data_IF_264208529149
#
_entry.id   IF_264208529149
#
_cell.length_a   1.000
_cell.length_b   1.000
_cell.length_c   1.000
_cell.angle_alpha   90.00
_cell.angle_beta   90.00
_cell.angle_gamma   90.00
#
_symmetry.space_group_name_H-M   'P 1'
#
loop_
_entity.id
_entity.type
_entity.pdbx_description
1 polymer ?
#
# COMPACT_ATOMS: atom_id res chain seq x y z
N UNK A 1 1.42 -10.83 26.30
CA UNK A 1 0.07 -12.04 26.88
C UNK A 1 -0.63 -11.01 26.84
N UNK A 2 -0.68 -10.01 28.46
CA UNK A 2 -1.91 -9.62 28.99
C UNK A 2 -2.99 -8.80 27.65
N UNK A 3 -2.06 -8.03 26.43
CA UNK A 3 -2.64 -7.66 25.65
C UNK A 3 -3.77 -8.34 24.45
N UNK A 4 -3.61 -9.64 24.74
CA UNK A 4 -4.24 -10.86 23.30
C UNK A 4 -5.61 -10.63 24.55
N UNK A 5 -5.70 -10.45 25.93
CA UNK A 5 -7.16 -11.07 26.38
C UNK A 5 -8.38 -9.89 26.40
N UNK A 6 -7.86 -8.54 25.56
CA UNK A 6 -8.62 -8.14 25.09
C UNK A 6 -9.69 -8.38 23.91
N UNK A 7 -9.22 -9.53 22.86
CA UNK A 7 -10.00 -10.56 22.46
C UNK A 7 -11.34 -11.55 22.82
N UNK A 8 -11.34 -11.46 24.22
CA UNK A 8 -12.04 -12.30 24.93
C UNK A 8 -13.08 -11.39 25.69
N UNK A 9 -12.18 -10.67 26.63
CA UNK A 9 -13.36 -9.44 27.12
C UNK A 9 -13.75 -8.27 26.97
N UNK A 10 -13.19 -7.59 25.87
CA UNK A 10 -13.78 -6.86 25.26
C UNK A 10 -15.58 -7.08 24.41
N UNK A 11 -15.25 -8.12 23.75
CA UNK A 11 -16.29 -8.37 23.09
C UNK A 11 -17.93 -9.21 24.03
N UNK A 12 -17.23 -9.99 25.47
CA UNK A 12 -18.19 -10.46 26.15
C UNK A 12 -18.35 -9.13 27.03
N UNK A 13 -17.92 -7.73 27.10
CA UNK A 13 -18.36 -7.50 27.90
C UNK A 13 -19.63 -6.34 27.16
N UNK A 14 -19.13 -6.17 25.75
CA UNK A 14 -20.11 -5.62 24.99
C UNK A 14 -20.97 -6.23 25.00
N UNK A 15 -21.27 -7.28 24.30
CA UNK A 15 -22.11 -8.29 24.10
C UNK A 15 -23.08 -8.51 25.56
N UNK A 16 -22.30 -8.50 26.60
CA UNK A 16 -23.43 -8.78 28.18
C UNK A 16 -24.10 -7.69 28.46
N UNK A 17 -23.44 -6.32 28.01
CA UNK A 17 -24.13 -4.76 28.41
C UNK A 17 -25.21 -5.24 28.22
N UNK A 18 -26.04 -3.73 28.66
CA UNK A 18 -27.25 -2.74 27.89
C UNK A 18 -26.70 -3.04 26.37
N UNK A 19 -27.25 -2.94 25.29
CA UNK A 19 -27.76 -2.39 24.30
C UNK A 19 -27.28 -0.79 24.17
N UNK A 20 -26.11 -0.09 23.24
CA UNK A 20 -26.13 1.03 23.34
C UNK A 20 -27.29 2.04 22.62
N UNK A 21 -27.82 3.07 23.13
CA UNK A 21 -28.67 3.68 22.25
C UNK A 21 -27.87 4.45 20.99
N UNK A 22 -28.74 4.54 19.89
CA UNK A 22 -28.09 5.27 18.83
C UNK A 22 -27.63 6.85 19.18
N UNK A 23 -28.21 7.54 19.86
CA UNK A 23 -26.80 8.83 20.58
C UNK A 23 -25.66 8.44 21.33
N UNK A 24 -25.82 7.18 22.02
CA UNK A 24 -24.48 6.69 22.87
C UNK A 24 -23.30 6.26 21.91
N UNK A 25 -23.53 5.78 20.93
CA UNK A 25 -23.15 5.16 19.62
C UNK A 25 -22.28 6.43 18.66
N UNK A 26 -23.44 7.48 18.55
CA UNK A 26 -23.32 8.89 18.11
C UNK A 26 -22.10 9.27 18.63
N UNK A 27 -21.87 9.78 19.88
CA UNK A 27 -20.76 10.04 20.37
C UNK A 27 -19.52 9.44 20.74
N UNK A 28 -19.77 8.26 20.70
CA UNK A 28 -18.95 7.30 20.79
C UNK A 28 -17.94 7.23 19.36
N UNK A 29 -18.62 7.34 17.98
CA UNK A 29 -17.55 6.84 16.76
C UNK A 29 -17.66 8.72 16.21
N UNK A 30 -18.51 9.67 16.98
CA UNK A 30 -17.65 11.26 16.89
C UNK A 30 -16.18 11.25 17.55
N UNK A 31 -16.57 11.02 18.77
CA UNK A 31 -15.27 11.07 19.78
C UNK A 31 -13.98 10.06 18.84
N UNK A 32 -14.18 9.28 18.51
CA UNK A 32 -13.33 8.59 17.50
C UNK A 32 -12.65 9.72 16.64
N UNK A 33 -13.85 10.24 15.74
CA UNK A 33 -13.38 10.76 14.62
C UNK A 33 -12.61 12.15 14.70
N UNK A 34 -12.92 12.96 16.18
CA UNK A 34 -12.07 13.88 16.55
C UNK A 34 -10.73 13.05 16.94
N UNK A 35 -10.73 12.14 17.83
CA UNK A 35 -9.35 11.87 17.80
C UNK A 35 -8.50 11.55 16.83
N UNK A 36 -9.10 10.87 15.65
CA UNK A 36 -8.18 10.81 14.42
C UNK A 36 -8.31 12.16 13.84
N UNK A 37 -8.70 13.24 13.91
CA UNK A 37 -8.57 14.14 13.44
C UNK A 37 -7.49 15.46 14.10
N UNK A 38 -7.59 15.04 15.53
CA UNK A 38 -6.12 15.86 16.17
C UNK A 38 -5.04 14.71 15.77
N UNK A 39 -5.24 13.33 15.86
CA UNK A 39 -3.70 12.65 15.52
C UNK A 39 -3.39 13.27 13.85
N UNK A 40 -4.43 13.68 12.86
CA UNK A 40 -3.99 14.05 11.30
C UNK A 40 -3.64 15.54 11.68
N UNK A 41 -3.95 16.73 12.33
CA UNK A 41 -3.43 17.93 12.77
C UNK A 41 -1.92 17.73 13.27
N UNK A 42 -1.61 16.77 14.56
CA UNK A 42 -0.75 16.34 15.06
C UNK A 42 0.62 16.05 13.89
N UNK A 43 0.20 14.86 13.49
CA UNK A 43 1.61 14.42 12.28
C UNK A 43 1.33 15.17 11.07
N UNK A 44 0.50 16.25 10.37
CA UNK A 44 0.92 17.35 9.78
C UNK A 44 1.87 18.39 10.18
N UNK A 45 1.43 18.67 11.46
CA UNK A 45 2.41 19.92 12.25
C UNK A 45 3.51 19.56 12.33
N UNK A 46 3.76 18.17 12.37
CA UNK A 46 5.23 17.80 13.08
C UNK A 46 5.86 17.61 11.59
N UNK A 47 5.10 17.15 10.40
CA UNK A 47 5.62 17.10 9.25
C UNK A 47 6.09 18.72 8.44
N UNK A 48 5.58 19.26 8.98
CA UNK A 48 6.01 20.90 8.47
C UNK A 48 7.55 21.43 9.37
N UNK A 49 7.59 20.53 10.66
CA UNK A 49 8.31 21.67 11.25
C UNK A 49 9.21 20.53 11.89
N UNK A 50 9.82 19.22 10.83
CA UNK A 50 10.57 18.31 10.77
C UNK A 50 11.27 17.94 9.24
N UNK A 51 12.98 17.73 9.24
CA UNK A 51 12.89 16.91 8.04
C UNK A 51 12.68 15.60 7.96
N UNK A 52 11.80 15.18 6.84
CA UNK A 52 11.40 13.64 7.15
C UNK A 52 12.07 12.96 5.44
N UNK A 53 13.02 11.83 5.75
CA UNK A 53 13.42 11.34 5.10
C UNK A 53 12.27 10.41 4.16
N UNK A 54 11.08 10.39 4.71
CA UNK A 54 9.64 9.47 3.91
C UNK A 54 8.54 9.92 4.87
N UNK A 55 7.38 9.88 4.43
CA UNK A 55 6.04 10.43 5.17
C UNK A 55 5.85 9.38 6.28
N UNK A 56 6.29 8.04 6.24
CA UNK A 56 6.47 6.85 6.94
C UNK A 56 6.29 7.70 8.59
N UNK A 57 7.48 8.64 8.42
CA UNK A 57 7.96 9.07 10.04
C UNK A 57 7.25 10.49 10.97
N UNK A 58 6.25 10.91 9.87
CA UNK A 58 5.26 11.96 10.41
C UNK A 58 3.81 10.88 11.57
N UNK A 59 3.89 9.87 11.29
CA UNK A 59 2.97 9.28 11.97
C UNK A 59 4.00 8.76 13.12
N UNK A 60 3.72 9.81 14.57
CA UNK A 60 4.51 9.65 15.81
C UNK A 60 3.83 8.46 16.75
N UNK A 61 2.64 8.49 16.97
CA UNK A 61 1.43 7.90 17.90
C UNK A 61 1.34 6.58 17.50
N UNK A 62 0.97 5.95 16.74
CA UNK A 62 0.68 5.04 15.97
C UNK A 62 1.31 4.68 14.28
N UNK A 63 1.71 3.56 14.36
CA UNK A 63 2.10 3.14 12.90
C UNK A 63 1.34 4.10 11.86
N UNK A 64 2.26 4.15 10.74
CA UNK A 64 1.58 5.29 9.37
C UNK A 64 0.64 4.08 9.00
N UNK A 65 1.20 3.08 8.67
CA UNK A 65 -0.18 2.03 7.77
C UNK A 65 -1.67 2.08 8.63
N UNK A 66 -1.15 1.77 10.16
CA UNK A 66 -2.75 1.59 10.86
C UNK A 66 -3.24 2.26 11.47
N UNK A 67 -2.35 4.11 11.78
CA UNK A 67 -3.14 5.25 11.55
C UNK A 67 -4.37 5.06 10.31
N UNK A 68 -3.77 5.22 9.11
CA UNK A 68 -4.61 4.93 8.08
C UNK A 68 -5.85 4.41 7.55
N UNK A 69 -5.87 3.49 8.52
CA UNK A 69 -7.31 2.44 8.91
C UNK A 69 -7.88 3.19 9.71
N UNK A 70 -7.66 4.13 10.64
CA UNK A 70 -8.30 4.99 11.71
C UNK A 70 -9.17 6.16 10.55
N UNK A 71 -8.26 7.04 9.89
CA UNK A 71 -8.59 7.74 8.83
C UNK A 71 -9.86 7.04 8.03
N UNK A 72 -9.63 6.74 7.53
CA UNK A 72 -10.76 5.28 6.78
C UNK A 72 -12.09 4.99 7.48
N UNK A 73 -11.90 4.46 8.76
CA UNK A 73 -12.85 4.42 9.55
C UNK A 73 -13.93 5.63 9.85
N UNK A 74 -13.06 7.02 10.19
CA UNK A 74 -13.54 8.14 10.59
C UNK A 74 -14.47 8.76 9.30
N UNK A 75 -13.64 8.49 7.89
CA UNK A 75 -14.79 8.88 6.89
C UNK A 75 -15.79 8.10 6.60
N UNK A 76 -15.61 6.64 6.81
CA UNK A 76 -16.56 5.95 6.39
C UNK A 76 -18.35 6.16 7.57
N UNK A 77 -17.56 6.63 8.93
CA UNK A 77 -18.82 7.20 9.86
C UNK A 77 -18.91 8.52 9.60
N UNK A 78 -18.46 9.45 8.94
CA UNK A 78 -18.90 10.49 9.13
C UNK A 78 -19.87 10.68 7.65
N UNK A 79 -19.59 10.19 6.44
CA UNK A 79 -20.35 9.29 5.06
C UNK A 79 -21.41 9.13 5.91
N UNK A 80 -21.74 8.04 6.88
CA UNK A 80 -22.89 7.54 7.33
C UNK A 80 -23.59 8.59 7.92
N UNK A 81 -23.32 9.82 8.70
CA UNK A 81 -23.77 10.26 9.62
C UNK A 81 -24.44 11.61 8.37
N UNK A 82 -23.70 11.58 7.52
CA UNK A 82 -24.30 12.83 6.04
C UNK A 82 -25.39 11.83 5.50
N UNK A 83 -25.47 10.45 5.45
CA UNK A 83 -26.58 9.79 5.13
C UNK A 83 -27.69 9.76 5.21
N UNK A 84 -27.83 9.18 6.69
CA UNK A 84 -28.29 8.60 7.60
C UNK A 84 -29.56 9.24 8.80
N UNK A 85 -28.58 10.33 9.03
CA UNK A 85 -29.23 10.99 9.97
C UNK A 85 -30.13 12.11 9.49
N UNK A 86 -31.43 12.03 9.17
CA UNK A 86 -32.86 13.05 8.48
C UNK A 86 -32.82 13.98 9.54
N UNK A 87 -32.44 13.85 10.80
CA UNK A 87 -32.81 14.46 12.00
C UNK A 87 -31.67 15.99 13.02
N UNK A 88 -30.24 15.31 12.31
CA UNK A 88 -29.38 16.07 12.61
C UNK A 88 -29.82 17.65 12.05
N UNK A 89 -29.31 18.74 12.76
CA UNK A 89 -29.10 20.11 12.68
C UNK A 89 -28.16 19.89 10.89
N UNK A 90 -28.71 20.92 10.29
CA UNK A 90 -27.97 21.03 9.04
C UNK A 90 -26.84 21.63 9.21
N UNK A 91 -26.43 22.11 10.20
CA UNK A 91 -24.80 22.50 10.54
C UNK A 91 -24.19 21.37 11.12
N UNK A 92 -24.53 20.59 11.90
CA UNK A 92 -24.10 19.20 12.09
C UNK A 92 -23.27 18.59 10.83
N UNK A 93 -24.50 17.97 9.96
CA UNK A 93 -24.43 17.65 8.22
C UNK A 93 -22.92 18.92 7.89
N UNK A 94 -22.89 19.62 8.04
CA UNK A 94 -21.82 20.67 7.25
C UNK A 94 -20.05 20.43 8.38
N UNK A 95 -20.23 20.22 9.59
CA UNK A 95 -19.20 19.97 10.02
C UNK A 95 -18.66 18.37 9.83
N UNK A 96 -20.04 17.47 9.60
CA UNK A 96 -19.45 15.86 9.03
C UNK A 96 -18.82 15.99 7.51
N UNK A 97 -19.10 16.88 6.90
CA UNK A 97 -18.56 17.15 5.57
C UNK A 97 -16.81 17.41 5.70
N UNK A 98 -17.32 18.58 6.11
CA UNK A 98 -15.77 19.00 6.00
C UNK A 98 -14.89 18.62 6.82
N UNK A 99 -15.35 17.75 8.12
CA UNK A 99 -14.16 16.78 8.47
C UNK A 99 -13.91 15.29 7.48
N UNK A 100 -14.90 15.34 7.04
CA UNK A 100 -14.66 13.72 5.86
C UNK A 100 -13.66 14.18 4.85
N UNK A 101 -13.76 16.12 4.42
CA UNK A 101 -13.05 16.31 3.24
C UNK A 101 -11.32 16.43 3.54
N UNK A 102 -11.52 17.00 5.18
CA UNK A 102 -9.51 17.57 5.40
C UNK A 102 -9.22 15.96 5.78
N UNK A 103 -9.66 14.73 6.19
CA UNK A 103 -9.67 13.08 6.72
C UNK A 103 -8.96 12.81 4.80
N UNK A 104 -10.08 12.75 3.77
CA UNK A 104 -9.53 12.45 2.96
C UNK A 104 -8.04 13.57 2.02
N UNK A 105 -7.82 14.64 2.65
CA UNK A 105 -6.74 14.96 2.09
C UNK A 105 -5.53 14.59 3.05
N UNK A 106 -5.94 14.39 4.06
CA UNK A 106 -4.93 13.55 4.93
C UNK A 106 -4.41 12.63 4.63
N UNK A 107 -5.40 11.79 3.93
CA UNK A 107 -5.03 10.20 3.58
C UNK A 107 -4.44 10.27 1.94
N UNK A 108 -4.83 11.24 1.31
CA UNK A 108 -3.98 11.09 0.01
C UNK A 108 -2.53 12.35 0.16
N UNK A 109 -2.44 12.94 1.27
CA UNK A 109 -1.14 14.26 1.44
C UNK A 109 -0.10 13.04 2.03
N UNK A 110 -0.53 11.97 3.01
CA UNK A 110 0.34 10.76 3.87
C UNK A 110 0.66 10.02 2.67
N UNK A 111 -0.02 9.77 1.53
CA UNK A 111 0.36 8.64 0.39
C UNK A 111 0.90 7.33 1.36
N UNK A 112 -0.40 6.92 2.02
CA UNK A 112 -0.47 5.88 2.95
C UNK A 112 -1.34 4.91 1.40
N UNK A 113 -0.76 4.32 1.06
CA UNK A 113 -1.12 3.40 -0.36
C UNK A 113 -2.76 2.48 0.30
N UNK A 114 -1.89 1.17 1.44
CA UNK A 114 -2.88 0.67 1.84
C UNK A 114 -4.24 1.19 2.33
N UNK A 115 -4.30 2.50 2.80
CA UNK A 115 -5.35 3.18 3.41
C UNK A 115 -6.08 3.72 2.20
N UNK A 116 -5.79 4.20 1.31
CA UNK A 116 -6.15 4.73 -0.26
C UNK A 116 -6.84 3.48 -0.89
N UNK A 117 -6.45 2.42 -1.02
CA UNK A 117 -6.81 0.94 -1.65
C UNK A 117 -8.16 0.51 -0.73
N UNK A 118 -8.17 0.84 0.40
CA UNK A 118 -8.65 0.26 1.36
C UNK A 118 -10.39 0.99 1.01
N UNK A 119 -9.94 2.56 1.20
CA UNK A 119 -10.92 3.54 0.79
C UNK A 119 -11.47 3.34 -0.34
N UNK A 120 -10.89 3.13 -1.43
CA UNK A 120 -11.45 3.00 -2.79
C UNK A 120 -12.44 1.37 -2.77
N UNK A 121 -11.99 0.69 -2.01
CA UNK A 121 -12.10 -0.65 -2.47
C UNK A 121 -14.11 -0.77 -1.51
N UNK A 122 -13.98 0.24 -0.15
CA UNK A 122 -14.81 0.48 0.48
C UNK A 122 -15.88 1.07 0.10
N UNK A 123 -15.15 2.28 -1.23
CA UNK A 123 -16.60 3.09 -1.70
C UNK A 123 -17.06 2.36 -2.59
N UNK A 124 -16.30 1.30 -3.32
CA UNK A 124 -16.93 0.56 -4.40
C UNK A 124 -18.13 0.01 -4.42
N UNK A 125 -17.80 -0.88 -3.22
CA UNK A 125 -18.46 -1.73 -2.65
C UNK A 125 -20.43 -1.23 -2.11
N UNK A 126 -19.73 0.40 -1.62
CA UNK A 126 -20.88 1.14 -1.43
C UNK A 126 -21.63 1.47 -2.67
N UNK A 127 -21.26 2.04 -3.67
CA UNK A 127 -21.61 2.21 -4.91
C UNK A 127 -22.18 1.13 -5.78
N UNK A 128 -21.64 -0.45 -5.30
CA UNK A 128 -22.65 -1.25 -5.63
C UNK A 128 -23.69 -2.13 -5.22
N UNK A 129 -23.78 -1.40 -3.76
CA UNK A 129 -24.53 -1.16 -2.38
C UNK A 129 -26.02 -0.84 -3.37
N UNK A 130 -25.67 0.78 -3.93
CA UNK A 130 -26.77 1.96 -3.90
C UNK A 130 -26.91 1.31 -5.36
N UNK A 131 -26.06 0.72 -6.36
CA UNK A 131 -26.79 0.34 -7.65
C UNK A 131 -27.95 -0.88 -7.40
N UNK A 132 -27.51 -1.94 -6.87
CA UNK A 132 -28.50 -3.00 -6.13
C UNK A 132 -29.75 -2.53 -5.64
N UNK A 133 -29.77 -1.60 -4.85
CA UNK A 133 -30.76 -0.66 -3.89
C UNK A 133 -31.48 0.31 -4.79
N UNK A 134 -31.20 0.86 -5.76
CA UNK A 134 -31.62 1.64 -6.90
C UNK A 134 -33.27 0.98 -7.59
N UNK A 135 -34.43 1.55 -7.40
CA UNK A 135 -35.72 1.35 -7.71
C UNK A 135 -35.65 1.47 -9.23
N UNK A 136 -34.95 2.64 -9.78
CA UNK A 136 -35.19 3.15 -10.85
C UNK A 136 -34.14 2.57 -11.67
N UNK A 137 -34.76 1.73 -12.91
CA UNK A 137 -34.06 0.91 -13.53
C UNK A 137 -32.77 1.29 -14.66
N UNK A 138 -33.86 2.88 -15.25
CA UNK A 138 -32.05 3.48 -15.86
C UNK A 138 -31.35 4.25 -15.39
N UNK A 139 -31.19 4.71 -13.94
CA UNK A 139 -30.42 5.12 -12.87
C UNK A 139 -29.57 4.22 -13.00
N UNK A 140 -30.10 3.04 -12.30
CA UNK A 140 -29.36 1.74 -12.66
C UNK A 140 -28.00 1.28 -13.53
N UNK A 141 -28.66 1.35 -14.91
CA UNK A 141 -27.87 0.97 -15.85
C UNK A 141 -27.06 1.86 -16.48
N UNK A 142 -27.30 3.05 -15.70
CA UNK A 142 -26.44 4.51 -15.99
C UNK A 142 -25.14 3.96 -14.99
N UNK A 143 -25.42 4.07 -13.65
CA UNK A 143 -24.58 4.08 -12.62
C UNK A 143 -23.60 2.82 -12.75
N UNK A 144 -24.67 1.47 -13.09
CA UNK A 144 -23.33 0.45 -13.27
C UNK A 144 -22.71 1.14 -14.62
N UNK A 145 -22.72 1.43 -15.63
CA UNK A 145 -22.30 1.63 -17.25
C UNK A 145 -21.19 2.76 -16.68
N UNK A 146 -21.17 3.63 -15.72
CA UNK A 146 -19.84 4.35 -15.11
C UNK A 146 -19.34 3.55 -14.38
N UNK A 147 -19.52 3.15 -13.47
CA UNK A 147 -18.10 2.23 -12.58
C UNK A 147 -17.69 1.31 -13.54
N UNK A 148 -18.25 0.32 -14.33
CA UNK A 148 -17.68 -0.64 -15.22
C UNK A 148 -17.02 0.57 -16.37
N UNK A 149 -17.03 1.65 -16.71
CA UNK A 149 -16.29 2.10 -17.77
C UNK A 149 -15.12 2.37 -16.97
N UNK A 150 -15.31 3.45 -15.37
CA UNK A 150 -13.95 3.80 -14.94
C UNK A 150 -13.05 2.86 -14.70
N UNK A 151 -13.92 1.94 -14.17
CA UNK A 151 -12.80 0.03 -14.35
C UNK A 151 -11.56 -0.12 -15.16
N UNK A 152 -12.34 -0.21 -16.48
CA UNK A 152 -12.32 -0.17 -17.90
C UNK A 152 -11.23 0.49 -18.42
N UNK A 153 -11.02 2.09 -17.93
CA UNK A 153 -9.91 2.80 -18.33
C UNK A 153 -9.01 2.86 -17.54
N UNK A 154 -9.23 2.49 -15.84
CA UNK A 154 -8.30 2.58 -14.93
C UNK A 154 -7.22 0.78 -15.67
N UNK A 155 -8.32 0.03 -15.93
CA UNK A 155 -7.39 -1.38 -16.40
C UNK A 155 -6.81 -1.19 -18.07
N UNK A 156 -6.79 -0.25 -18.78
CA UNK A 156 -6.48 0.20 -19.84
C UNK A 156 -5.33 0.63 -20.05
N UNK A 157 -5.64 1.96 -18.94
CA UNK A 157 -3.90 2.13 -18.02
C UNK A 157 -3.41 1.41 -17.92
N UNK A 158 -3.56 0.92 -16.97
CA UNK A 158 -2.21 -0.08 -16.53
C UNK A 158 -1.77 -1.08 -17.41
N UNK A 159 -2.75 -1.65 -18.73
CA UNK A 159 -2.11 -2.59 -19.19
C UNK A 159 -1.29 -1.60 -20.68
N UNK A 160 -1.86 -0.82 -20.67
CA UNK A 160 -1.04 0.31 -21.48
C UNK A 160 0.33 0.61 -21.02
N UNK A 161 0.62 1.09 -19.94
CA UNK A 161 1.66 1.45 -19.36
C UNK A 161 2.85 0.37 -18.74
N UNK A 162 1.78 -1.29 -18.62
CA UNK A 162 2.35 -2.53 -18.68
C UNK A 162 3.23 -2.63 -20.00
N UNK A 163 3.08 -2.57 -20.86
CA UNK A 163 2.92 -3.04 -22.38
C UNK A 163 4.15 -2.05 -22.80
N UNK A 164 4.12 -0.48 -22.07
CA UNK A 164 5.07 0.43 -22.49
C UNK A 164 6.44 0.49 -21.96
N UNK A 165 6.38 -0.28 -20.98
CA UNK A 165 7.52 -0.63 -19.77
C UNK A 165 8.38 -1.96 -20.35
N UNK A 166 7.75 -2.64 -21.03
CA UNK A 166 8.67 -4.37 -20.77
C UNK A 166 8.24 -4.21 -22.95
N UNK A 167 7.49 -3.61 -23.74
CA UNK A 167 8.04 -3.70 -24.79
C UNK A 167 9.20 -2.93 -25.71
N UNK A 168 10.38 -3.99 -26.01
CA UNK A 168 11.41 -3.47 -26.50
C UNK A 168 11.44 -2.77 -28.15
N UNK A 169 11.74 -1.62 -27.70
CA UNK A 169 11.45 -0.10 -28.91
C UNK A 169 12.83 -0.43 -29.60
N UNK A 170 13.72 -0.32 -29.48
CA UNK A 170 14.93 -0.49 -29.55
C UNK A 170 15.90 -1.93 -29.89
N UNK A 171 15.91 -2.67 -30.70
CA UNK A 171 16.85 -4.06 -30.49
C UNK A 171 18.34 -3.51 -30.97
N UNK A 172 19.35 -4.16 -30.66
CA UNK A 172 20.86 -4.19 -31.24
C UNK A 172 20.94 -4.61 -32.36
N UNK A 173 20.93 -3.73 -33.20
CA UNK A 173 21.06 -4.46 -35.00
C UNK A 173 22.73 -4.50 -34.89
N UNK A 174 23.32 -3.64 -34.28
CA UNK A 174 24.90 -3.87 -34.37
C UNK A 174 25.48 -3.56 -33.22
N UNK A 175 26.78 -4.54 -33.03
CA UNK A 175 27.34 -4.77 -32.21
C UNK A 175 28.59 -4.11 -32.28
N UNK A 176 28.93 -4.16 -33.34
CA UNK A 176 30.57 -3.46 -33.86
C UNK A 176 30.29 -1.50 -33.98
N UNK A 177 29.20 -0.89 -33.47
CA UNK A 177 28.71 0.53 -33.94
C UNK A 177 29.81 1.07 -32.85
N UNK A 178 30.26 2.54 -33.34
CA UNK A 178 31.21 3.29 -32.42
C UNK A 178 29.96 4.71 -32.40
N UNK A 179 30.81 5.44 -31.26
CA UNK A 179 30.38 5.96 -30.58
C UNK A 179 30.42 7.27 -32.18
N UNK A 180 30.24 9.21 -31.72
CA UNK A 180 30.71 9.70 -32.31
C UNK A 180 32.08 10.23 -32.74
N UNK A 181 32.43 10.12 -31.40
CA UNK A 181 34.22 10.14 -30.79
C UNK A 181 34.83 8.89 -31.25
N UNK A 182 34.30 8.01 -32.33
CA UNK A 182 34.89 6.89 -32.46
C UNK A 182 35.01 5.73 -31.38
N UNK A 183 34.99 5.34 -30.79
CA UNK A 183 34.63 4.70 -29.13
C UNK A 183 33.87 3.50 -29.81
N UNK A 184 33.96 2.43 -29.24
CA UNK A 184 33.10 1.24 -29.15
C UNK A 184 31.95 1.38 -28.36
N UNK A 185 31.06 0.80 -28.40
CA UNK A 185 30.12 0.69 -27.51
C UNK A 185 30.03 -0.59 -26.61
N UNK A 186 29.82 -1.00 -25.33
CA UNK A 186 29.73 -2.19 -24.57
C UNK A 186 28.07 -2.64 -24.91
N UNK A 187 27.79 -4.00 -24.85
CA UNK A 187 26.70 -4.59 -24.94
C UNK A 187 26.15 -5.33 -23.64
N UNK A 188 25.35 -5.62 -23.34
CA UNK A 188 25.27 -7.03 -22.40
C UNK A 188 24.42 -8.19 -23.16
N UNK A 189 24.65 -9.64 -23.20
CA UNK A 189 23.77 -10.25 -23.42
C UNK A 189 22.43 -10.54 -23.33
N UNK A 190 22.58 -10.03 -21.90
CA UNK A 190 20.55 -10.46 -21.11
C UNK A 190 20.73 -9.00 -20.56
N UNK A 191 20.72 -7.72 -20.84
CA UNK A 191 20.11 -6.32 -20.68
C UNK A 191 18.81 -6.12 -19.92
N UNK A 192 18.72 -5.94 -18.66
CA UNK A 192 17.30 -5.37 -18.17
C UNK A 192 16.80 -4.54 -19.06
N UNK A 193 15.45 -4.75 -19.26
CA UNK A 193 14.97 -3.80 -19.88
C UNK A 193 13.88 -2.41 -18.73
N UNK A 194 14.09 -1.59 -19.15
CA UNK A 194 13.35 -0.03 -18.29
C UNK A 194 13.07 0.81 -19.47
N UNK A 195 11.64 1.19 -19.41
CA UNK A 195 10.37 2.05 -20.36
C UNK A 195 11.01 1.53 -22.09
N UNK A 196 10.98 0.23 -22.31
CA UNK A 196 11.09 -0.14 -23.61
C UNK A 196 12.46 -0.30 -23.86
N UNK A 197 13.61 -0.01 -23.25
CA UNK A 197 14.91 0.13 -23.64
C UNK A 197 15.90 -0.47 -22.67
N UNK A 198 16.97 -1.07 -23.79
CA UNK A 198 17.65 -1.98 -22.92
C UNK A 198 18.84 -1.32 -22.17
N UNK A 199 18.75 -1.21 -20.72
CA UNK A 199 19.61 -0.43 -19.79
C UNK A 199 21.45 -0.64 -20.19
N UNK A 200 21.73 -1.85 -20.16
CA UNK A 200 22.82 -2.36 -20.22
C UNK A 200 23.71 -2.48 -22.16
N UNK A 201 22.94 -1.90 -22.58
CA UNK A 201 23.08 -1.80 -24.29
C UNK A 201 23.98 -0.35 -24.94
N UNK A 202 24.53 0.12 -25.40
CA UNK A 202 25.03 1.57 -26.35
C UNK A 202 25.59 1.81 -25.60
N UNK A 203 26.71 1.21 -24.55
CA UNK A 203 27.71 2.31 -23.45
C UNK A 203 28.67 2.22 -23.74
N UNK A 204 29.15 3.57 -23.41
CA UNK A 204 30.28 4.28 -23.92
C UNK A 204 30.88 5.07 -22.52
N UNK A 205 31.35 3.93 -21.23
CA UNK A 205 31.43 4.36 -20.11
C UNK A 205 32.51 5.82 -19.75
N UNK A 206 33.83 5.40 -20.76
CA UNK A 206 34.76 6.36 -20.71
C UNK A 206 34.66 8.10 -21.59
N UNK A 207 33.38 8.32 -22.52
CA UNK A 207 32.56 9.22 -22.71
C UNK A 207 31.69 9.56 -22.02
N UNK A 208 31.01 8.83 -21.14
CA UNK A 208 29.97 9.68 -19.69
C UNK A 208 30.70 9.92 -18.74
N UNK A 209 31.61 9.54 -18.49
CA UNK A 209 32.50 9.82 -17.06
C UNK A 209 33.26 11.01 -17.88
N UNK A 210 33.71 11.95 -18.68
CA UNK A 210 34.23 12.70 -19.29
C UNK A 210 33.60 13.80 -19.61
N UNK A 211 32.47 13.32 -19.96
CA UNK A 211 31.28 13.94 -20.28
C UNK A 211 30.16 14.76 -19.55
N UNK A 212 30.26 14.09 -18.50
CA UNK A 212 29.33 14.63 -16.80
C UNK A 212 30.53 15.00 -15.93
N UNK A 213 32.04 14.67 -16.28
CA UNK A 213 32.51 15.84 -15.29
C UNK A 213 32.80 16.93 -15.77
N UNK A 214 32.54 17.36 -17.32
CA UNK A 214 32.01 18.74 -17.68
C UNK A 214 30.87 19.65 -17.29
N UNK A 215 29.87 18.42 -17.02
CA UNK A 215 28.52 19.07 -16.83
C UNK A 215 28.24 19.39 -15.45
N UNK A 216 28.85 18.41 -14.40
CA UNK A 216 28.52 18.30 -13.31
C UNK A 216 29.55 18.42 -12.44
N UNK A 217 29.00 19.11 -11.13
CA UNK A 217 30.28 19.45 -9.85
C UNK A 217 30.41 17.95 -9.10
N UNK A 218 29.55 16.69 -9.33
CA UNK A 218 28.85 15.79 -8.71
C UNK A 218 30.03 14.29 -9.24
N UNK A 219 30.37 14.06 -7.82
CA UNK A 219 32.09 12.59 -8.70
C UNK A 219 31.33 12.01 -9.38
N UNK A 220 31.76 11.73 -10.41
CA UNK A 220 31.69 10.10 -11.40
C UNK A 220 31.75 8.74 -10.52
N UNK A 221 30.80 8.29 -9.67
CA UNK A 221 31.33 6.84 -9.29
C UNK A 221 30.33 5.57 -9.84
N UNK A 222 29.92 4.96 -9.21
CA UNK A 222 29.37 3.96 -9.51
C UNK A 222 28.09 3.52 -9.28
N UNK A 223 27.38 4.70 -8.11
CA UNK A 223 25.80 5.01 -7.97
C UNK A 223 25.66 6.30 -8.80
N UNK A 224 26.53 7.44 -9.47
CA UNK A 224 26.21 8.38 -10.63
C UNK A 224 26.22 7.64 -11.94
N UNK A 225 27.13 6.73 -12.36
CA UNK A 225 27.08 6.07 -13.34
C UNK A 225 26.16 5.36 -13.52
N UNK A 226 25.83 4.37 -12.65
CA UNK A 226 24.00 3.42 -12.56
C UNK A 226 23.05 4.58 -13.24
N UNK A 227 22.71 5.57 -12.40
CA UNK A 227 21.65 6.58 -12.23
C UNK A 227 21.81 7.40 -13.48
N UNK A 228 22.80 8.00 -13.93
CA UNK A 228 22.80 8.63 -15.36
C UNK A 228 22.88 7.10 -16.54
N UNK A 229 23.39 6.22 -16.60
CA UNK A 229 22.75 5.28 -17.67
C UNK A 229 21.29 4.70 -17.68
N UNK A 230 20.94 4.83 -16.10
CA UNK A 230 19.11 5.16 -16.64
C UNK A 230 18.63 5.85 -16.78
N UNK A 231 19.38 7.15 -16.63
CA UNK A 231 18.11 8.38 -16.53
C UNK A 231 18.24 8.37 -18.15
N UNK A 232 19.19 8.71 -19.08
CA UNK A 232 19.38 8.58 -20.32
C UNK A 232 19.02 7.04 -21.13
N UNK A 233 18.77 5.87 -20.77
CA UNK A 233 18.05 4.78 -21.23
C UNK A 233 16.56 5.30 -21.16
N UNK A 234 16.21 6.16 -19.65
CA UNK A 234 14.43 6.44 -19.73
C UNK A 234 14.42 7.62 -20.81
N UNK A 235 14.98 8.57 -21.42
CA UNK A 235 15.22 9.34 -22.40
C UNK A 235 15.07 8.22 -23.60
N UNK A 236 15.61 7.15 -24.11
CA UNK A 236 15.89 6.76 -25.28
C UNK A 236 17.31 7.01 -26.15
N UNK A 237 18.02 7.64 -25.21
CA UNK A 237 19.28 7.66 -25.51
C UNK A 237 20.48 7.21 -25.76
N UNK A 238 21.03 6.62 -26.64
CA UNK A 238 22.47 5.77 -26.43
C UNK A 238 23.25 6.42 -25.25
N UNK A 239 23.87 6.06 -24.16
CA UNK A 239 24.74 6.37 -23.38
C UNK A 239 26.11 6.85 -23.51
N UNK A 240 26.44 8.29 -24.28
CA UNK A 240 27.65 8.54 -24.90
C UNK A 240 27.85 9.76 -24.69
N UNK A 241 29.04 10.88 -24.76
CA UNK A 241 29.15 11.82 -24.65
C UNK A 241 28.32 13.09 -25.32
N UNK A 242 27.81 12.28 -26.91
CA UNK A 242 26.72 13.40 -27.00
C UNK A 242 25.10 12.96 -26.51
N UNK A 243 25.04 12.24 -25.95
CA UNK A 243 23.84 12.49 -24.85
C UNK A 243 23.79 13.26 -23.90
N UNK A 244 25.08 12.80 -22.91
CA UNK A 244 25.08 13.57 -21.91
C UNK A 244 25.18 15.10 -22.21
N UNK A 245 25.84 15.58 -23.30
CA UNK A 245 26.17 16.92 -23.57
C UNK A 245 24.35 17.69 -23.75
N UNK A 246 23.60 16.72 -24.67
CA UNK A 246 22.00 16.93 -25.01
C UNK A 246 21.21 17.15 -23.79
N UNK A 247 21.96 16.82 -22.64
CA UNK A 247 20.82 16.98 -21.19
C UNK A 247 20.29 18.64 -21.06
N UNK A 248 19.17 19.01 -20.74
CA UNK A 248 19.37 20.00 -20.04
C UNK A 248 19.86 20.49 -18.25
N UNK A 249 19.71 21.12 -18.14
CA UNK A 249 20.33 21.67 -16.83
C UNK A 249 19.17 21.06 -15.60
N UNK A 250 17.66 20.96 -15.97
CA UNK A 250 17.29 20.16 -15.67
C UNK A 250 17.47 18.50 -14.94
N UNK A 251 18.10 18.28 -15.91
CA UNK A 251 18.11 16.43 -15.80
C UNK A 251 19.68 16.11 -15.40
N UNK A 252 20.21 17.38 -15.34
CA UNK A 252 21.62 16.92 -14.40
C UNK A 252 21.41 17.07 -13.41
N UNK A 253 20.28 18.13 -12.72
CA UNK A 253 20.23 18.11 -11.28
C UNK A 253 19.22 16.92 -10.84
N UNK A 254 18.63 16.74 -11.58
CA UNK A 254 17.40 15.06 -11.03
C UNK A 254 19.01 13.86 -10.96
N UNK A 255 19.89 13.88 -12.17
CA UNK A 255 20.90 12.57 -12.06
C UNK A 255 20.86 12.88 -10.57
N UNK A 256 21.84 14.48 -10.01
CA UNK A 256 22.50 14.61 -8.83
C UNK A 256 21.86 14.31 -7.71
N UNK A 257 20.66 14.41 -8.08
CA UNK A 257 19.50 14.10 -7.02
C UNK A 257 19.26 12.42 -6.78
N UNK A 258 20.16 12.07 -7.34
CA UNK A 258 19.56 10.05 -7.60
C UNK A 258 18.28 10.17 -8.55
N UNK A 259 17.77 10.91 -9.16
CA UNK A 259 16.56 10.68 -9.73
C UNK A 259 17.13 9.37 -11.20
N UNK A 260 16.63 8.06 -11.42
CA UNK A 260 17.08 7.71 -12.57
C UNK A 260 16.37 7.38 -13.98
N UNK A 261 15.26 7.69 -13.50
CA UNK A 261 14.25 7.56 -14.42
C UNK A 261 13.39 9.03 -14.72
N UNK A 262 13.95 9.54 -15.63
CA UNK A 262 12.16 10.69 -16.10
C UNK A 262 11.28 10.47 -15.67
N UNK A 263 10.53 9.83 -15.79
CA UNK A 263 8.96 9.00 -15.20
C UNK A 263 8.87 9.27 -13.03
N UNK A 264 10.19 9.90 -12.98
CA UNK A 264 10.14 9.56 -11.64
C UNK A 264 10.39 10.81 -11.07
N UNK A 265 10.71 11.79 -11.79
CA UNK A 265 10.37 13.59 -11.57
C UNK A 265 9.45 13.99 -11.24
N UNK A 266 8.14 12.99 -11.70
CA UNK A 266 6.54 13.63 -11.47
C UNK A 266 6.15 12.72 -10.23
N UNK A 267 6.32 13.61 -9.39
CA UNK A 267 5.89 13.35 -7.72
C UNK A 267 3.82 12.89 -8.18
N UNK A 268 3.51 11.24 -7.07
CA UNK A 268 2.14 11.41 -7.60
C UNK A 268 1.63 10.65 -8.65
N UNK A 269 2.52 10.31 -9.68
CA UNK A 269 2.00 9.72 -11.20
C UNK A 269 1.94 7.98 -10.90
N UNK A 270 1.07 8.09 -11.16
CA UNK A 270 0.05 6.23 -11.43
C UNK A 270 1.61 5.24 -12.17
N UNK A 271 2.12 5.90 -13.22
CA UNK A 271 3.02 5.25 -13.87
C UNK A 271 4.29 5.15 -13.23
N UNK A 272 4.72 6.45 -12.32
CA UNK A 272 5.44 6.23 -12.01
C UNK A 272 6.12 5.23 -10.77
N UNK A 273 4.77 4.76 -9.92
CA UNK A 273 4.55 3.25 -8.89
C UNK A 273 4.51 2.57 -9.67
N UNK A 274 4.19 2.29 -10.95
CA UNK A 274 3.91 0.99 -11.69
C UNK A 274 5.48 0.82 -12.26
N UNK A 275 6.44 2.11 -12.93
CA UNK A 275 7.74 1.71 -13.39
C UNK A 275 8.46 1.28 -12.09
N UNK A 276 8.88 1.87 -10.87
CA UNK A 276 9.77 1.76 -9.86
C UNK A 276 9.34 0.14 -9.39
N UNK A 277 7.60 -0.53 -9.34
CA UNK A 277 7.31 -1.74 -9.03
C UNK A 277 8.20 -2.55 -9.91
N UNK A 278 8.04 -2.36 -11.55
CA UNK A 278 8.38 -2.91 -12.48
C UNK A 278 9.97 -3.32 -12.43
N UNK A 279 10.50 -2.39 -12.26
CA UNK A 279 12.28 -2.03 -12.15
C UNK A 279 12.65 -3.15 -10.79
N UNK A 280 11.58 -3.09 -9.93
CA UNK A 280 12.36 -3.57 -8.21
C UNK A 280 11.78 -5.47 -8.73
N UNK A 281 10.94 -5.28 -9.65
CA UNK A 281 10.42 -6.69 -9.60
C UNK A 281 11.22 -7.50 -10.82
N UNK A 282 11.74 -6.57 -11.78
CA UNK A 282 13.00 -7.09 -12.98
C UNK A 282 14.42 -7.10 -12.01
N UNK A 283 14.60 -6.24 -11.01
CA UNK A 283 15.98 -6.37 -10.23
C UNK A 283 15.90 -7.97 -9.40
N UNK A 284 14.67 -7.66 -8.68
CA UNK A 284 14.94 -8.89 -7.93
C UNK A 284 14.74 -10.31 -8.67
N UNK A 285 13.95 -10.18 -9.64
CA UNK A 285 13.95 -11.42 -10.72
C UNK A 285 15.59 -11.94 -11.16
N UNK A 286 15.74 -11.03 -11.78
CA UNK A 286 17.42 -11.19 -12.19
C UNK A 286 18.36 -11.74 -11.19
N UNK A 287 18.80 -10.76 -10.26
CA UNK A 287 19.68 -10.47 -9.10
C UNK A 287 19.30 -10.74 -7.96
N UNK A 288 18.35 -11.12 -7.57
CA UNK A 288 18.01 -11.35 -6.49
C UNK A 288 18.52 -10.66 -5.33
N UNK A 289 17.70 -9.17 -6.10
CA UNK A 289 18.62 -7.95 -5.30
C UNK A 289 17.34 -6.99 -4.93
N UNK A 290 17.09 -6.70 -3.33
CA UNK A 290 15.69 -6.38 -3.34
C UNK A 290 16.33 -4.52 -2.34
N UNK A 291 15.75 -4.04 -3.49
CA UNK A 291 15.83 -1.89 -3.28
C UNK A 291 14.88 -2.05 -2.56
N UNK A 292 15.16 -1.86 -1.06
CA UNK A 292 13.77 -0.84 -0.22
C UNK A 292 12.24 -1.18 -0.63
N UNK A 293 12.56 -1.94 -1.28
CA UNK A 293 10.54 -2.25 -1.81
C UNK A 293 10.22 -3.57 -0.52
N UNK A 294 9.09 -2.65 -0.11
CA UNK A 294 7.93 -3.05 1.01
C UNK A 294 7.49 -4.49 0.49
N UNK A 295 6.94 -4.45 -1.04
CA UNK A 295 6.59 -5.71 -1.23
C UNK A 295 7.17 -6.41 -1.98
N UNK A 296 8.16 -6.62 -2.17
CA UNK A 296 9.38 -7.44 -2.17
C UNK A 296 9.70 -8.12 -0.80
N UNK A 297 10.24 -7.43 -0.06
CA UNK A 297 9.94 -7.68 1.45
C UNK A 297 8.84 -8.88 1.55
N UNK A 298 7.88 -8.24 1.32
CA UNK A 298 6.53 -9.25 1.99
C UNK A 298 6.32 -10.47 0.97
N UNK A 299 6.81 -10.52 -0.05
CA UNK A 299 7.15 -11.31 -0.88
C UNK A 299 7.87 -12.94 -0.30
N UNK A 300 9.22 -12.22 0.14
CA UNK A 300 10.21 -13.05 0.66
C UNK A 300 9.67 -13.38 1.87
N UNK A 301 8.92 -12.57 2.59
CA UNK A 301 8.49 -13.12 4.24
C UNK A 301 7.59 -13.84 3.99
N UNK A 302 6.72 -13.86 3.05
CA UNK A 302 5.20 -14.96 2.72
C UNK A 302 5.91 -16.26 2.19
N UNK A 303 6.85 -16.36 1.83
CA UNK A 303 7.59 -17.77 1.03
C UNK A 303 7.81 -18.47 2.26
N UNK A 304 8.60 -17.74 2.92
CA UNK A 304 9.67 -18.10 4.03
C UNK A 304 8.88 -18.66 5.23
N UNK A 305 7.68 -17.97 5.35
CA UNK A 305 6.63 -18.19 6.45
C UNK A 305 5.89 -19.75 5.89
N UNK A 306 5.36 -19.39 4.27
CA UNK A 306 4.89 -20.62 3.88
C UNK A 306 5.45 -22.28 4.01
N UNK A 307 6.78 -21.96 3.65
CA UNK A 307 8.02 -23.13 4.08
C UNK A 307 7.77 -23.32 5.51
N UNK A 308 7.16 -22.22 6.67
CA UNK A 308 7.54 -23.29 8.37
C UNK A 308 6.01 -23.63 8.17
N UNK A 309 4.97 -23.11 7.31
CA UNK A 309 3.71 -23.40 7.48
C UNK A 309 3.82 -24.83 6.81
N UNK A 310 4.48 -25.31 5.80
CA UNK A 310 4.50 -26.75 5.23
C UNK A 310 4.93 -27.93 6.36
N UNK A 311 5.91 -27.51 7.38
CA UNK A 311 6.44 -28.34 8.09
C UNK A 311 5.69 -28.72 9.32
N UNK A 312 4.88 -27.12 9.91
CA UNK A 312 4.00 -27.06 11.20
C UNK A 312 2.95 -26.78 10.73
N UNK A 313 2.25 -27.85 9.66
CA UNK A 313 0.55 -27.47 9.33
C UNK A 313 -0.89 -27.37 10.36
N UNK A 314 -0.80 -28.03 10.94
CA UNK A 314 -1.56 -28.70 12.10
C UNK A 314 -1.32 -28.06 13.25
N UNK A 315 -0.59 -28.44 14.22
CA UNK A 315 -0.28 -27.08 15.01
C UNK A 315 0.74 -25.79 15.08
N UNK A 316 1.53 -25.61 14.15
CA UNK A 316 2.28 -24.56 14.51
C UNK A 316 3.28 -24.34 14.62
N UNK A 317 3.82 -23.42 14.96
CA UNK A 317 5.35 -23.51 15.51
C UNK A 317 4.96 -23.46 16.69
N UNK A 318 4.18 -23.16 17.39
CA UNK A 318 3.61 -22.74 19.00
C UNK A 318 3.34 -20.68 19.30
N UNK A 319 2.66 -20.41 19.94
CA UNK A 319 2.59 -18.76 20.49
C UNK A 319 3.58 -18.16 20.75
N UNK A 320 4.07 -17.16 19.78
CA UNK A 320 5.32 -16.38 20.84
C UNK A 320 6.63 -17.08 19.24
N UNK A 321 6.75 -18.50 18.86
CA UNK A 321 7.65 -18.80 18.30
C UNK A 321 7.75 -18.45 16.87
N UNK A 322 6.80 -18.13 16.47
CA UNK A 322 6.61 -17.90 14.73
C UNK A 322 7.66 -16.70 14.38
N UNK A 323 7.73 -16.05 15.16
CA UNK A 323 9.13 -14.88 14.44
C UNK A 323 10.45 -15.40 14.65
N UNK A 324 10.81 -16.19 15.10
CA UNK A 324 11.76 -17.16 15.54
C UNK A 324 11.95 -17.90 14.26
N UNK A 325 10.68 -18.81 14.55
CA UNK A 325 10.72 -19.86 13.14
C UNK A 325 11.00 -19.09 12.09
N UNK A 326 10.21 -17.83 11.64
CA UNK A 326 10.35 -16.99 10.39
C UNK A 326 11.86 -16.54 10.09
N UNK A 327 13.00 -16.05 10.68
CA UNK A 327 13.98 -15.66 10.67
C UNK A 327 14.87 -16.91 10.44
N UNK A 328 14.81 -17.42 11.62
CA UNK A 328 15.37 -18.84 11.13
C UNK A 328 15.17 -19.45 9.04
N UNK A 329 14.18 -19.48 8.84
CA UNK A 329 13.71 -20.21 7.71
C UNK A 329 14.25 -19.00 6.88
N UNK A 330 13.86 -17.38 6.78
CA UNK A 330 14.78 -16.72 5.89
C UNK A 330 16.30 -17.07 5.48
N UNK A 331 17.34 -17.10 7.24
CA UNK A 331 18.66 -17.83 7.23
C UNK A 331 18.76 -19.39 6.27
N UNK A 332 18.06 -19.80 6.37
CA UNK A 332 18.07 -21.25 5.89
C UNK A 332 17.72 -21.02 4.56
N UNK A 333 17.26 -19.90 3.56
CA UNK A 333 17.35 -19.83 2.12
C UNK A 333 18.35 -19.35 1.87
N UNK A 334 19.19 -18.26 2.71
CA UNK A 334 19.81 -16.91 2.29
C UNK A 334 19.06 -16.31 1.58
N UNK A 335 17.95 -15.54 2.02
CA UNK A 335 17.33 -14.73 1.73
C UNK A 335 17.88 -13.45 1.73
N UNK A 336 17.59 -12.27 0.91
CA UNK A 336 18.21 -11.35 0.57
C UNK A 336 18.01 -10.68 1.81
N UNK A 337 16.85 -10.56 2.31
CA UNK A 337 16.46 -9.69 4.37
C UNK A 337 16.77 -10.89 5.51
N UNK A 338 18.00 -11.50 5.40
CA UNK A 338 17.83 -12.45 6.12
C UNK A 338 18.50 -11.41 7.59
N UNK A 339 19.86 -10.92 6.90
CA UNK A 339 20.95 -9.85 7.81
C UNK A 339 20.37 -8.25 8.32
N UNK A 340 19.30 -7.89 7.80
CA UNK A 340 18.42 -7.37 7.70
C UNK A 340 17.86 -7.24 9.32
N UNK A 341 16.77 -6.41 9.68
CA UNK A 341 16.39 -6.22 10.96
C UNK A 341 15.78 -7.58 11.28
N UNK A 342 16.54 -7.99 12.54
CA UNK A 342 15.57 -9.66 13.40
C UNK A 342 14.06 -9.44 13.57
N UNK A 343 13.54 -10.24 13.83
CA UNK A 343 12.24 -10.30 14.77
C UNK A 343 10.85 -9.66 14.22
N UNK A 344 10.89 -9.87 12.63
CA UNK A 344 10.06 -9.56 12.08
C UNK A 344 8.76 -10.84 12.08
N UNK A 345 7.40 -9.73 11.38
CA UNK A 345 6.21 -10.76 11.31
C UNK A 345 5.87 -11.15 9.98
N UNK A 346 5.38 -11.91 9.35
CA UNK A 346 4.60 -11.87 8.00
C UNK A 346 4.49 -11.05 7.02
N UNK A 347 3.97 -9.84 7.65
CA UNK A 347 2.94 -9.05 7.28
C UNK A 347 1.82 -9.34 6.41
N UNK A 348 1.23 -10.49 7.06
CA UNK A 348 0.33 -11.35 6.53
C UNK A 348 -0.52 -11.80 7.44
N UNK A 349 -1.33 -11.64 8.61
CA UNK A 349 -2.50 -11.62 9.91
C UNK A 349 -2.36 -13.32 9.83
N UNK A 350 -3.11 -13.57 8.72
CA UNK A 350 -3.50 -15.58 8.45
C UNK A 350 -2.13 -16.35 8.30
N UNK A 351 -1.06 -15.76 7.91
CA UNK A 351 0.52 -16.84 7.56
C UNK A 351 0.66 -16.53 9.24
N UNK A 352 0.82 -15.03 9.29
CA UNK A 352 1.51 -15.08 11.47
C UNK A 352 0.29 -16.51 12.26
N UNK A 353 -1.13 -16.29 12.10
CA UNK A 353 -1.89 -17.16 13.10
C UNK A 353 -1.46 -18.53 12.02
N UNK A 354 -1.24 -19.17 11.48
CA UNK A 354 -0.91 -20.55 10.71
C UNK A 354 0.11 -21.11 11.12
N UNK A 355 1.27 -20.29 10.94
CA UNK A 355 2.46 -20.57 11.76
C UNK A 355 2.14 -20.31 13.09
N UNK A 356 1.71 -19.53 13.74
CA UNK A 356 1.95 -19.97 15.42
C UNK A 356 0.67 -20.83 15.87
N UNK A 357 -0.10 -21.60 15.15
CA UNK A 357 -1.29 -22.29 15.80
C UNK A 357 -1.28 -23.04 14.99
N UNK A 358 -1.48 -23.37 13.64
CA UNK A 358 -1.68 -24.65 13.09
C UNK A 358 -3.31 -23.82 12.23
N UNK A 359 -3.70 -24.93 10.98
CA UNK A 359 -4.72 -24.51 10.54
C UNK A 359 -6.48 -24.52 11.05
N UNK A 360 -6.56 -24.97 12.35
CA UNK A 360 -7.40 -25.52 12.97
C UNK A 360 -8.06 -23.99 13.52
N UNK A 361 -7.71 -23.37 14.12
CA UNK A 361 -7.83 -21.74 14.97
C UNK A 361 -7.93 -20.95 13.32
N UNK A 362 -6.89 -21.19 12.41
CA UNK A 362 -7.32 -19.93 11.08
C UNK A 362 -8.20 -20.25 11.19
N UNK A 363 -8.82 -21.71 10.33
CA UNK A 363 -10.31 -21.70 9.57
C UNK A 363 -11.25 -21.42 10.94
N UNK A 364 -11.31 -21.53 12.31
CA UNK A 364 -11.77 -20.97 12.95
C UNK A 364 -12.43 -19.80 12.95
N UNK A 365 -11.02 -19.12 13.22
CA UNK A 365 -10.86 -17.45 12.49
C UNK A 365 -11.77 -17.03 11.85
N UNK A 366 -11.86 -17.58 10.31
CA UNK A 366 -12.07 -17.32 9.53
C UNK A 366 -13.94 -17.26 9.13
N UNK A 367 -14.24 -18.36 9.78
CA UNK A 367 -15.39 -18.95 10.65
C UNK A 367 -16.15 -17.83 11.52
N UNK A 368 -15.23 -16.89 12.21
CA UNK A 368 -16.16 -15.71 13.21
C UNK A 368 -15.62 -15.09 12.17
N UNK A 369 -15.09 -14.63 11.26
CA UNK A 369 -15.18 -13.34 10.29
C UNK A 369 -16.43 -13.19 9.52
N UNK A 370 -16.68 -14.88 9.21
CA UNK A 370 -17.81 -14.92 7.60
C UNK A 370 -18.88 -15.34 8.26
N UNK A 371 -19.17 -15.61 9.73
CA UNK A 371 -20.52 -15.61 10.56
C UNK A 371 -21.55 -15.02 10.70
N UNK A 372 -21.50 -13.46 11.26
CA UNK A 372 -22.09 -13.09 11.38
C UNK A 372 -23.13 -12.23 9.96
N UNK A 373 -22.35 -12.58 8.97
CA UNK A 373 -23.08 -12.17 7.99
C UNK A 373 -24.10 -12.94 7.29
N UNK A 374 -23.59 -14.60 7.63
CA UNK A 374 -25.00 -15.41 7.61
C UNK A 374 -25.53 -15.83 8.69
N UNK A 375 -25.48 -15.81 10.34
CA UNK A 375 -26.13 -15.83 10.87
C UNK A 375 -27.01 -14.74 11.56
N UNK A 376 -25.96 -13.42 11.24
CA UNK A 376 -26.79 -12.08 12.33
C UNK A 376 -27.07 -11.32 11.18
N UNK A 377 -27.62 -11.13 9.88
CA UNK A 377 -27.58 -10.63 8.31
C UNK A 377 -28.55 -9.63 8.89
N UNK A 378 -29.34 -9.87 9.81
CA UNK A 378 -30.27 -8.61 9.88
C UNK A 378 -29.93 -7.42 10.74
N UNK A 379 -28.43 -7.76 11.30
CA UNK A 379 -28.29 -6.62 12.25
C UNK A 379 -26.72 -5.94 11.46
N UNK A 380 -26.45 -6.83 10.18
CA UNK A 380 -25.50 -6.08 9.43
C UNK A 380 -25.86 -4.74 9.15
N UNK A 381 -25.02 -3.54 9.40
CA UNK A 381 -25.21 -2.20 8.61
C UNK A 381 -24.29 -2.35 7.68
N UNK A 382 -24.32 -1.40 6.95
CA UNK A 382 -22.97 -0.73 5.55
C UNK A 382 -21.47 -0.70 7.05
N UNK A 383 -21.73 -0.26 7.65
CA UNK A 383 -20.73 0.25 8.74
C UNK A 383 -19.91 -1.07 9.07
N UNK A 384 -20.49 -1.66 9.23
CA UNK A 384 -20.56 -2.53 9.97
C UNK A 384 -19.54 -3.33 8.93
N UNK A 385 -19.91 -3.66 7.79
CA UNK A 385 -19.24 -4.60 6.44
C UNK A 385 -18.21 -3.56 5.92
N UNK A 386 -18.50 -2.11 6.19
CA UNK A 386 -17.14 -1.17 5.70
C UNK A 386 -15.73 -1.77 6.93
N UNK A 387 -16.02 -2.08 7.93
CA UNK A 387 -15.31 -2.17 9.03
C UNK A 387 -14.64 -3.73 8.94
N UNK A 388 -15.71 -4.79 8.82
CA UNK A 388 -14.89 -5.92 8.27
C UNK A 388 -14.06 -6.08 7.16
N UNK A 389 -14.37 -5.79 6.23
CA UNK A 389 -14.02 -5.29 5.02
C UNK A 389 -12.36 -4.57 4.94
N UNK A 390 -12.38 -3.57 6.21
CA UNK A 390 -11.13 -2.63 6.28
C UNK A 390 -10.43 -3.60 6.53
N UNK A 391 -10.55 -4.12 8.30
CA UNK A 391 -9.61 -5.10 8.79
C UNK A 391 -9.55 -6.57 8.04
N UNK A 392 -10.26 -7.53 7.09
CA UNK A 392 -9.38 -7.93 6.35
C UNK A 392 -9.02 -7.50 4.98
N UNK A 393 -8.95 -6.69 4.69
CA UNK A 393 -8.00 -6.18 4.19
C UNK A 393 -6.61 -5.77 4.10
N UNK A 394 -6.58 -4.77 5.07
CA UNK A 394 -5.62 -5.21 5.99
C UNK A 394 -4.76 -5.86 6.46
N UNK A 395 -5.33 -7.10 6.85
CA UNK A 395 -4.68 -8.10 7.51
C UNK A 395 -4.27 -9.22 6.22
N UNK A 396 -4.35 -9.39 4.98
CA UNK A 396 -3.69 -9.02 3.90
C UNK A 396 -2.20 -9.07 3.73
N UNK A 397 -2.27 -7.77 3.91
CA UNK A 397 -0.72 -7.49 3.93
C UNK A 397 -0.20 -6.67 5.42
N UNK A 398 -0.76 -6.77 6.13
CA UNK A 398 -0.22 -6.09 7.41
C UNK A 398 -0.46 -7.26 8.54
N UNK A 399 -0.27 -7.53 10.00
CA UNK A 399 -0.01 -8.16 10.92
C UNK A 399 -1.38 -7.06 11.93
N UNK A 400 -2.16 -6.77 11.85
CA UNK A 400 -3.18 -6.03 12.07
C UNK A 400 -3.53 -6.52 12.76
N UNK A 401 -4.10 -7.68 13.47
CA UNK A 401 -4.68 -7.72 14.74
C UNK A 401 -3.46 -7.98 15.92
N UNK A 402 -2.40 -8.25 15.53
CA UNK A 402 -1.36 -8.07 16.62
C UNK A 402 -0.72 -6.94 16.97
N UNK A 403 -1.46 -5.76 16.13
CA UNK A 403 -0.99 -4.55 16.80
C UNK A 403 -2.53 -3.89 17.46
N UNK A 404 -2.17 -3.06 18.54
CA UNK A 404 -3.41 -2.59 19.64
C UNK A 404 -4.48 -1.63 18.65
N UNK A 405 -4.08 -1.15 17.62
CA UNK A 405 -4.87 -0.31 16.94
C UNK A 405 -6.07 -1.44 16.22
N UNK A 406 -5.09 -1.89 15.47
CA UNK A 406 -6.46 -3.01 14.37
C UNK A 406 -7.13 -4.18 15.88
N UNK A 407 -6.76 -4.62 16.60
CA UNK A 407 -6.81 -5.36 17.90
C UNK A 407 -8.48 -4.40 18.34
N UNK A 408 -8.30 -3.21 18.58
CA UNK A 408 -9.46 -2.77 19.44
C UNK A 408 -10.29 -2.03 17.84
N UNK A 409 -9.72 -2.10 17.02
CA UNK A 409 -11.27 -1.47 15.88
C UNK A 409 -11.83 -3.24 16.12
N UNK A 410 -11.16 -4.27 15.84
CA UNK A 410 -11.49 -5.45 15.75
C UNK A 410 -13.20 -5.87 17.20
N UNK A 411 -11.96 -5.76 18.10
CA UNK A 411 -12.51 -6.38 19.53
C UNK A 411 -13.56 -5.38 20.16
N UNK A 412 -13.58 -4.30 19.56
CA UNK A 412 -14.86 -3.03 20.50
C UNK A 412 -15.48 -2.77 19.18
N UNK A 413 -15.21 -2.17 18.15
CA UNK A 413 -16.12 -1.37 17.17
C UNK A 413 -16.55 -2.72 16.15
N UNK A 414 -16.24 -3.89 16.28
CA UNK A 414 -16.94 -4.99 15.48
C UNK A 414 -18.14 -5.11 16.39
N UNK A 415 -18.63 -5.78 17.65
CA UNK A 415 -19.77 -6.00 18.58
C UNK A 415 -20.29 -4.62 18.86
N UNK A 416 -19.77 -3.54 18.88
CA UNK A 416 -20.75 -2.43 19.39
C UNK A 416 -21.69 -2.14 18.00
N UNK A 417 -21.19 -2.41 16.94
CA UNK A 417 -21.64 -2.17 15.85
C UNK A 417 -22.56 -3.51 15.03
N UNK A 418 -22.65 -4.64 15.74
CA UNK A 418 -23.38 -6.11 15.47
C UNK A 418 -24.58 -6.08 16.72
N UNK A 419 -24.29 -5.57 18.15
CA UNK A 419 -25.09 -5.39 19.58
C UNK A 419 -25.83 -4.44 19.74
N UNK A 420 -25.68 -3.74 19.49
CA UNK A 420 -26.15 -2.08 19.33
C UNK A 420 -27.65 -2.29 19.00
N UNK A 421 -28.38 -1.41 19.84
CA UNK A 421 -30.08 -1.31 18.65
C UNK A 421 -30.08 -0.94 17.48
N UNK A 422 -29.72 -2.44 16.62
CA UNK A 422 -29.31 -1.84 14.61
C UNK A 422 -30.57 -1.33 13.89
N UNK A 423 -31.68 -0.63 14.53
CA UNK A 423 -32.67 -0.92 13.57
C UNK A 423 -32.47 1.20 13.32
N UNK A 424 -31.74 1.48 13.71
CA UNK A 424 -31.71 2.75 13.75
C UNK A 424 -30.26 3.10 13.04
N UNK A 425 -29.59 2.24 12.54
CA UNK A 425 -27.98 2.27 12.09
C UNK A 425 -28.16 1.90 10.71
N UNK A 426 -29.57 1.39 9.44
CA UNK A 426 -30.18 1.01 8.93
C UNK A 426 -30.11 1.86 7.74
#
# INVERSE_FOLDING_TARGET
MLSKLTFLFSPLIITTSKPFKSRELQYIFTAFIFATLIGCCWNFGYAQTHELDNFRQMSRFIDHIRFSLCVVMSIVFCIHYLVHQSNETTILRYVYFIISLLLLCYLLYSQTLSGIVILMAIALCYAVYLIVNQKNSTIKWVMGSLIILFLTIGAVYTLYVTYDYFHVKDYVTDRTALTASGNLYTFQEDPMIENGHQIGNYVCEKELETAWTMRSDTAYNELTAATLIRYLNSLGLRKDSAAVMSLSPEDIRNIENKTANIYYTRQHSLRRALYETYFGLSLYKKYGIINESSMLERIELWQASWRVIREHWLFGVGIGQQRAALDRQLELQHSPIADKKKNRGSHNQFLTFWMASGIIPVVYFCFLLVYPFVGMRNRISFVYFALILLIFLSMLVEDTLNAQTGRMMYTILAPLLLFSNGRDIS
#
